data_IF_268623655366
#
_entry.id   IF_268623655366
#
_cell.length_a   1.000
_cell.length_b   1.000
_cell.length_c   1.000
_cell.angle_alpha   90.00
_cell.angle_beta   90.00
_cell.angle_gamma   90.00
#
_symmetry.space_group_name_H-M   'P 1'
#
loop_
_entity.id
_entity.type
_entity.pdbx_description
1 polymer ?
#
# COMPACT_ATOMS: atom_id res chain seq x y z
N UNK A 1 -17.30 29.59 21.77
CA UNK A 1 -15.77 28.47 21.13
C UNK A 1 -15.13 29.88 20.48
N UNK A 2 -14.24 29.66 20.66
CA UNK A 2 -13.30 31.13 19.67
C UNK A 2 -13.56 30.74 18.12
N UNK A 3 -13.48 31.60 17.03
CA UNK A 3 -13.60 31.67 16.19
C UNK A 3 -12.92 31.42 15.24
N UNK A 4 -11.51 30.77 15.35
CA UNK A 4 -10.06 30.89 15.51
C UNK A 4 -9.25 29.66 15.71
N UNK A 5 -10.06 28.72 15.94
CA UNK A 5 -9.58 27.44 16.37
C UNK A 5 -9.51 26.91 14.89
N UNK A 6 -8.38 26.87 13.90
CA UNK A 6 -8.83 25.97 12.62
C UNK A 6 -8.64 24.66 12.65
N UNK A 7 -9.00 24.23 13.64
CA UNK A 7 -9.09 22.58 13.63
C UNK A 7 -9.92 21.69 15.57
N UNK A 8 -11.40 22.11 15.34
CA UNK A 8 -11.90 21.56 16.47
C UNK A 8 -11.96 19.85 16.70
N UNK A 9 -11.14 19.37 17.40
CA UNK A 9 -11.04 18.04 17.75
C UNK A 9 -12.15 17.58 17.75
N UNK A 10 -13.62 18.59 18.65
CA UNK A 10 -14.61 17.94 18.98
C UNK A 10 -16.00 18.38 17.78
N UNK A 11 -15.23 18.99 17.07
CA UNK A 11 -16.07 19.21 15.61
C UNK A 11 -16.06 18.58 14.00
N UNK A 12 -14.56 17.98 14.29
CA UNK A 12 -14.21 17.49 12.81
C UNK A 12 -14.73 15.91 13.91
N UNK A 13 -15.95 15.17 13.91
CA UNK A 13 -16.40 14.15 14.29
C UNK A 13 -15.18 13.18 14.44
N UNK A 14 -15.26 12.48 15.89
CA UNK A 14 -14.19 11.66 15.90
C UNK A 14 -13.25 10.69 14.24
N UNK A 15 -12.66 11.34 13.95
CA UNK A 15 -11.86 10.62 12.88
C UNK A 15 -10.90 9.54 13.74
N UNK A 16 -11.86 7.95 13.95
CA UNK A 16 -11.44 7.09 14.97
C UNK A 16 -10.79 6.81 13.54
N UNK A 17 -10.58 7.03 13.26
CA UNK A 17 -9.22 5.94 12.23
C UNK A 17 -8.46 5.67 13.60
N UNK A 18 -8.79 4.24 14.03
CA UNK A 18 -8.08 3.40 15.01
C UNK A 18 -6.57 2.71 13.80
N UNK A 19 -5.06 3.19 14.05
CA UNK A 19 -4.14 3.75 13.61
C UNK A 19 -4.02 1.32 12.97
N UNK A 20 -4.61 0.50 13.84
CA UNK A 20 -4.74 -0.37 13.30
C UNK A 20 -5.82 -0.87 12.12
N UNK A 21 -7.03 -0.31 11.62
CA UNK A 21 -7.49 -0.17 10.63
C UNK A 21 -6.95 -0.20 8.92
N UNK A 22 -6.01 1.25 9.91
CA UNK A 22 -5.05 1.44 8.65
C UNK A 22 -4.13 0.89 8.12
N UNK A 23 -3.27 0.18 9.65
CA UNK A 23 -2.28 -0.65 9.21
C UNK A 23 -2.71 -2.42 8.65
N UNK A 24 -4.17 -2.45 8.63
CA UNK A 24 -4.66 -3.57 8.28
C UNK A 24 -5.63 -3.61 7.14
N UNK A 25 -5.83 -2.52 6.53
CA UNK A 25 -6.14 -1.84 4.83
C UNK A 25 -4.29 -2.02 4.64
N UNK A 26 -3.60 -1.13 5.32
CA UNK A 26 -2.39 -0.88 3.96
C UNK A 26 -1.68 -2.61 3.91
N UNK A 27 -1.72 -3.45 5.26
CA UNK A 27 -1.28 -4.87 5.07
C UNK A 27 -1.83 -5.96 3.51
N UNK A 28 -3.48 -5.63 3.65
CA UNK A 28 -3.98 -5.91 2.80
C UNK A 28 -3.45 -5.77 1.25
N UNK A 29 -3.85 -4.40 0.99
CA UNK A 29 -3.29 -3.99 -0.13
C UNK A 29 -1.83 -3.98 -0.70
N UNK A 30 -1.08 -4.29 0.64
CA UNK A 30 0.52 -4.70 0.29
C UNK A 30 0.54 -6.25 0.03
N UNK A 31 -0.27 -7.20 0.43
CA UNK A 31 -0.25 -8.27 0.26
C UNK A 31 -0.40 -8.37 -1.46
N UNK A 32 -2.12 -7.87 -1.80
CA UNK A 32 -2.06 -7.87 -3.32
C UNK A 32 -1.51 -7.35 -4.21
N UNK A 33 -0.54 -6.10 -3.95
CA UNK A 33 0.53 -5.77 -4.25
C UNK A 33 1.70 -6.18 -4.68
N UNK A 34 1.94 -7.21 -3.40
CA UNK A 34 3.31 -8.33 -3.43
C UNK A 34 2.86 -9.52 -4.30
N UNK A 35 2.14 -10.16 -4.11
CA UNK A 35 1.30 -11.00 -5.12
C UNK A 35 1.51 -10.81 -6.51
N UNK A 36 0.70 -9.56 -7.05
CA UNK A 36 0.53 -9.09 -8.36
C UNK A 36 2.40 -8.58 -8.99
N UNK A 37 3.52 -8.89 -8.09
CA UNK A 37 4.30 -8.36 -8.57
C UNK A 37 5.33 -9.36 -8.68
N UNK A 38 5.50 -10.35 -7.46
CA UNK A 38 5.67 -11.55 -7.30
C UNK A 38 5.70 -12.59 -8.59
N UNK A 39 4.32 -12.33 -8.84
CA UNK A 39 4.02 -13.76 -9.85
C UNK A 39 4.44 -13.37 -11.40
N UNK A 40 4.60 -11.85 -11.95
CA UNK A 40 5.07 -11.89 -13.44
C UNK A 40 6.71 -12.04 -13.04
N UNK A 41 7.50 -11.14 -12.15
CA UNK A 41 8.61 -11.53 -11.91
C UNK A 41 9.00 -13.35 -11.75
N UNK A 42 8.46 -13.96 -10.99
CA UNK A 42 8.10 -15.41 -11.02
C UNK A 42 8.26 -15.81 -12.86
N UNK A 43 7.55 -15.85 -13.17
CA UNK A 43 6.96 -16.14 -14.78
C UNK A 43 8.26 -15.37 -15.49
N UNK A 44 8.58 -14.45 -15.16
CA UNK A 44 10.21 -13.89 -16.16
C UNK A 44 11.26 -14.86 -16.15
N UNK A 45 11.38 -15.02 -14.32
CA UNK A 45 12.92 -15.91 -13.97
C UNK A 45 12.40 -17.03 -14.75
N UNK A 46 11.29 -17.98 -15.27
CA UNK A 46 11.21 -19.20 -15.56
C UNK A 46 11.31 -19.12 -16.92
N UNK A 47 10.63 -18.18 -17.65
CA UNK A 47 11.21 -18.21 -19.25
C UNK A 47 12.28 -17.87 -19.71
N UNK A 48 12.79 -17.05 -19.13
CA UNK A 48 14.24 -16.17 -19.47
C UNK A 48 15.86 -16.44 -18.42
N UNK A 49 15.38 -17.46 -17.27
CA UNK A 49 16.57 -18.15 -16.94
C UNK A 49 16.98 -16.86 -15.93
N UNK A 50 18.46 -17.04 -15.13
CA UNK A 50 19.13 -16.18 -14.22
C UNK A 50 20.49 -15.41 -14.90
N UNK A 51 19.44 -14.61 -16.41
CA UNK A 51 20.98 -14.08 -16.82
C UNK A 51 20.67 -12.44 -16.42
N UNK A 52 22.15 -12.10 -16.25
CA UNK A 52 22.30 -10.29 -15.22
C UNK A 52 21.74 -9.62 -15.15
N UNK A 53 20.57 -9.27 -16.11
CA UNK A 53 19.77 -8.43 -16.24
C UNK A 53 18.04 -8.29 -15.68
N UNK A 54 17.72 -9.78 -16.38
CA UNK A 54 16.92 -9.99 -15.09
C UNK A 54 16.47 -10.62 -13.83
N UNK A 55 17.78 -10.44 -12.96
CA UNK A 55 17.90 -10.59 -12.05
C UNK A 55 17.42 -9.14 -11.31
N UNK A 56 17.66 -7.89 -11.66
CA UNK A 56 17.51 -6.65 -11.30
C UNK A 56 16.20 -6.27 -11.62
N UNK A 57 15.42 -6.42 -12.34
CA UNK A 57 14.26 -6.37 -12.75
C UNK A 57 12.99 -7.43 -12.09
N UNK A 58 13.20 -8.69 -11.80
CA UNK A 58 12.80 -10.03 -11.40
C UNK A 58 12.76 -9.23 -9.45
N UNK A 59 13.26 -8.62 -9.20
CA UNK A 59 13.68 -8.00 -7.58
C UNK A 59 13.24 -6.84 -7.75
N UNK A 60 13.36 -5.64 -8.71
CA UNK A 60 12.51 -4.32 -8.86
C UNK A 60 11.07 -4.64 -8.78
N UNK A 61 10.82 -5.16 -9.43
CA UNK A 61 9.05 -5.09 -10.00
C UNK A 61 8.42 -5.82 -8.47
N UNK A 62 8.29 -6.94 -7.60
CA UNK A 62 7.95 -6.68 -6.80
C UNK A 62 7.98 -5.95 -5.91
N UNK A 63 9.28 -5.32 -5.35
CA UNK A 63 9.45 -4.01 -4.38
C UNK A 63 8.60 -3.18 -4.80
N UNK A 64 8.56 -2.58 -6.01
CA UNK A 64 8.12 -1.20 -6.50
C UNK A 64 6.25 -1.85 -6.41
N UNK A 65 5.76 -2.78 -6.97
CA UNK A 65 4.48 -3.21 -6.83
C UNK A 65 3.88 -3.66 -5.38
N UNK A 66 4.87 -3.71 -4.03
CA UNK A 66 4.56 -3.52 -2.99
C UNK A 66 4.25 -2.54 -2.46
N UNK A 67 5.22 -1.46 -2.81
CA UNK A 67 4.85 -0.36 -2.09
C UNK A 67 4.38 0.78 -2.21
N UNK A 68 3.71 -0.18 -3.87
CA UNK A 68 2.34 0.68 -4.87
C UNK A 68 1.51 0.74 -4.43
N UNK A 69 1.33 -0.95 -3.88
CA UNK A 69 -0.01 -1.62 -3.42
C UNK A 69 0.06 -1.07 -1.40
N UNK A 70 0.53 -1.04 -1.15
CA UNK A 70 0.93 -0.88 0.50
C UNK A 70 -0.14 0.84 0.66
N UNK A 71 0.82 1.74 -0.33
CA UNK A 71 0.14 3.11 -0.44
C UNK A 71 -1.20 3.27 -0.73
N UNK A 72 -1.53 2.11 -2.08
CA UNK A 72 -3.03 2.27 -2.11
C UNK A 72 -4.01 1.40 -0.80
N UNK A 73 -3.21 0.54 -0.38
CA UNK A 73 -4.19 0.04 0.63
C UNK A 73 -4.29 1.03 1.81
N UNK A 74 -3.34 1.62 2.80
CA UNK A 74 -3.78 2.76 3.40
C UNK A 74 -4.29 3.78 3.01
N UNK A 75 -4.05 4.59 1.51
CA UNK A 75 -5.00 5.28 1.04
C UNK A 75 -6.09 4.88 1.26
N UNK A 76 -6.75 3.65 1.00
CA UNK A 76 -8.39 3.06 0.81
C UNK A 76 -9.15 2.85 2.43
N UNK A 77 -8.41 2.36 2.87
CA UNK A 77 -8.22 2.64 4.33
C UNK A 77 -8.76 3.88 5.09
N UNK A 78 -8.40 4.64 4.66
CA UNK A 78 -8.79 5.83 4.97
C UNK A 78 -9.82 6.48 4.39
N UNK A 79 -10.30 6.13 2.78
CA UNK A 79 -11.25 6.55 2.48
C UNK A 79 -12.70 5.90 2.50
N UNK A 80 -12.23 4.73 2.58
CA UNK A 80 -13.63 3.37 3.57
C UNK A 80 -14.49 3.88 4.64
N UNK A 81 -13.73 4.93 5.10
CA UNK A 81 -15.03 5.85 6.40
C UNK A 81 -15.35 7.14 5.80
N UNK A 82 -16.03 7.54 5.15
CA UNK A 82 -16.25 8.71 4.48
C UNK A 82 -18.14 8.48 4.81
#
# INVERSE_FOLDING_TARGET
>A
MPEDAIYCPFCVGERKTTDRDVIAGGLKGGLLGLIVGLLPALVLLYLFGAERGIKAIAFAVPVATFTTGLILGMVKAKQDWK
#
